data_IF_155509843586
#
_entry.id   IF_155509843586
#
_cell.length_a   1.000
_cell.length_b   1.000
_cell.length_c   1.000
_cell.angle_alpha   90.00
_cell.angle_beta   90.00
_cell.angle_gamma   90.00
#
_symmetry.space_group_name_H-M   'P 1'
#
loop_
_entity.id
_entity.type
_entity.pdbx_description
1 polymer ?
#
# COMPACT_ATOMS: atom_id res chain seq x y z
N UNK A 1 39.88 -13.88 -18.30
CA UNK A 1 39.47 -12.82 -19.36
C UNK A 1 38.50 -11.68 -18.84
N UNK A 2 39.22 -10.60 -18.46
CA UNK A 2 38.54 -9.17 -18.39
C UNK A 2 37.31 -8.60 -18.75
N UNK A 3 36.03 -8.86 -19.13
CA UNK A 3 34.86 -8.98 -19.54
C UNK A 3 34.76 -7.40 -20.19
N UNK A 4 35.03 -6.44 -21.15
CA UNK A 4 35.37 -5.29 -21.42
C UNK A 4 33.91 -5.03 -21.53
N UNK A 5 33.57 -4.14 -19.98
CA UNK A 5 32.25 -3.44 -19.81
C UNK A 5 31.43 -2.84 -21.51
N UNK A 6 30.71 -3.14 -22.41
CA UNK A 6 30.41 -2.43 -23.60
C UNK A 6 29.78 -1.23 -22.66
N UNK A 7 29.94 0.11 -23.31
CA UNK A 7 29.68 1.39 -23.12
C UNK A 7 28.41 1.46 -22.54
N UNK A 8 27.46 0.77 -23.61
CA UNK A 8 25.70 0.67 -23.28
C UNK A 8 25.48 0.28 -21.65
N UNK A 9 26.58 -0.79 -21.13
CA UNK A 9 26.08 -0.98 -19.43
C UNK A 9 26.39 0.11 -18.91
N UNK A 10 27.82 0.46 -18.76
CA UNK A 10 28.11 1.88 -18.03
C UNK A 10 27.03 3.00 -18.06
N UNK A 11 26.06 3.09 -18.95
CA UNK A 11 25.85 3.76 -19.51
C UNK A 11 24.33 4.00 -18.66
N UNK A 12 23.57 2.56 -18.53
CA UNK A 12 22.71 1.87 -17.95
C UNK A 12 22.73 1.75 -16.59
N UNK A 13 24.23 1.48 -15.75
CA UNK A 13 24.27 1.61 -14.24
C UNK A 13 24.36 3.06 -13.54
N UNK A 14 24.88 4.42 -15.15
CA UNK A 14 24.78 5.53 -14.07
C UNK A 14 23.27 6.12 -14.48
N UNK A 15 22.50 6.12 -14.99
CA UNK A 15 21.06 5.65 -14.94
C UNK A 15 20.77 5.50 -13.95
N UNK A 16 20.69 4.05 -13.98
CA UNK A 16 20.04 3.27 -12.51
C UNK A 16 20.84 3.82 -11.14
N UNK A 17 22.09 3.91 -10.74
CA UNK A 17 23.01 4.88 -9.74
C UNK A 17 21.84 6.25 -9.26
N UNK A 18 21.92 7.02 -10.52
CA UNK A 18 21.74 8.52 -10.78
C UNK A 18 19.99 8.11 -9.78
N UNK A 19 18.92 7.44 -10.75
CA UNK A 19 17.66 7.41 -10.40
C UNK A 19 17.65 6.47 -9.06
N UNK A 20 18.26 5.83 -8.24
CA UNK A 20 18.10 5.11 -7.00
C UNK A 20 19.00 6.33 -6.18
N UNK A 21 19.70 7.20 -6.19
CA UNK A 21 20.30 8.20 -5.28
C UNK A 21 19.08 9.19 -5.26
N UNK A 22 18.06 9.91 -6.26
CA UNK A 22 17.18 10.72 -6.26
C UNK A 22 15.94 10.22 -5.69
N UNK A 23 15.93 8.73 -5.54
CA UNK A 23 14.59 8.32 -5.13
C UNK A 23 14.89 7.71 -3.89
N UNK A 24 16.13 7.77 -3.49
CA UNK A 24 16.52 7.06 -1.98
C UNK A 24 16.49 8.77 -1.14
N UNK A 25 16.74 9.85 -2.00
CA UNK A 25 17.03 11.39 -0.68
C UNK A 25 15.95 11.26 -0.13
N UNK A 26 14.56 11.38 -0.32
CA UNK A 26 13.10 11.77 -0.01
C UNK A 26 13.60 10.94 1.43
N UNK A 27 13.97 9.72 1.65
CA UNK A 27 13.91 8.39 2.65
C UNK A 27 14.86 9.00 3.42
N UNK A 28 16.46 9.49 3.02
CA UNK A 28 17.64 10.00 3.76
C UNK A 28 17.20 11.07 4.60
N UNK A 29 16.60 12.26 3.67
CA UNK A 29 16.06 13.63 4.51
C UNK A 29 15.22 13.48 5.89
N UNK A 30 14.07 12.54 5.21
CA UNK A 30 13.31 11.98 6.34
C UNK A 30 13.49 11.20 7.63
N UNK A 31 14.78 10.78 7.39
CA UNK A 31 15.35 9.68 8.41
C UNK A 31 16.15 10.94 9.04
N UNK A 32 16.81 11.97 8.83
CA UNK A 32 17.69 12.95 8.92
C UNK A 32 16.75 14.17 10.04
N UNK A 33 16.07 14.18 9.28
CA UNK A 33 14.74 15.35 10.07
C UNK A 33 14.09 14.28 11.24
N UNK A 34 13.65 12.99 10.96
CA UNK A 34 13.19 12.24 12.66
C UNK A 34 14.29 12.39 13.81
N UNK A 35 15.53 12.16 13.80
CA UNK A 35 16.75 12.05 14.19
C UNK A 35 16.60 13.83 14.84
N UNK A 36 16.31 14.66 14.37
CA UNK A 36 16.67 16.23 14.79
C UNK A 36 16.02 16.34 15.80
N UNK A 37 16.23 17.02 16.99
CA UNK A 37 15.37 17.22 18.34
C UNK A 37 14.12 18.67 17.93
N UNK A 38 13.38 18.52 18.34
CA UNK A 38 12.54 19.91 18.36
C UNK A 38 13.14 20.24 19.61
N UNK A 39 13.31 22.08 19.73
CA UNK A 39 13.66 22.55 20.59
C UNK A 39 12.15 23.46 21.14
N UNK A 40 11.94 23.79 22.37
CA UNK A 40 10.52 24.83 22.44
C UNK A 40 10.93 25.43 22.95
N UNK A 41 11.06 27.04 22.79
CA UNK A 41 11.18 27.98 23.49
C UNK A 41 10.02 28.43 24.34
N UNK A 42 10.19 29.03 25.68
CA UNK A 42 9.39 29.19 26.54
C UNK A 42 7.41 30.11 25.78
N UNK A 43 7.49 30.51 24.78
CA UNK A 43 6.17 31.32 23.78
C UNK A 43 5.92 30.67 22.87
N UNK A 44 7.06 29.97 22.05
CA UNK A 44 7.03 29.10 20.71
C UNK A 44 6.90 27.88 20.89
N UNK A 45 6.84 26.86 20.03
CA UNK A 45 7.45 25.85 19.33
C UNK A 45 8.05 25.87 18.12
N UNK A 46 9.54 26.67 18.98
CA UNK A 46 10.89 27.02 17.30
C UNK A 46 11.25 25.44 17.37
N UNK A 47 11.27 25.30 15.93
CA UNK A 47 12.39 24.68 15.52
C UNK A 47 13.60 25.08 16.00
N UNK A 48 14.01 25.08 16.71
CA UNK A 48 15.31 25.68 16.87
C UNK A 48 16.61 25.42 16.28
N UNK A 49 15.90 24.13 15.66
CA UNK A 49 16.82 23.81 14.41
C UNK A 49 16.38 24.13 12.78
N UNK A 50 16.65 25.11 11.92
CA UNK A 50 16.36 25.51 10.57
C UNK A 50 16.35 23.86 9.77
N UNK A 51 15.72 23.34 10.12
CA UNK A 51 15.17 21.99 8.91
C UNK A 51 15.08 22.21 7.84
N UNK A 52 14.37 24.01 7.56
CA UNK A 52 14.71 24.43 6.00
C UNK A 52 15.54 25.19 5.48
N UNK A 53 16.63 25.21 6.12
CA UNK A 53 17.73 25.98 5.86
C UNK A 53 18.36 25.35 5.36
N UNK A 54 19.25 25.53 3.67
CA UNK A 54 19.68 24.71 2.58
C UNK A 54 21.04 25.55 2.24
N UNK A 55 22.22 25.04 2.42
CA UNK A 55 22.10 23.28 2.30
C UNK A 55 22.48 23.31 3.72
N UNK A 56 21.70 21.60 4.22
CA UNK A 56 21.49 21.32 5.47
C UNK A 56 23.16 21.32 6.24
N UNK A 57 23.03 21.53 7.34
CA UNK A 57 24.54 21.80 8.36
C UNK A 57 24.11 20.04 9.08
N UNK A 58 25.26 19.03 8.46
CA UNK A 58 25.57 18.11 8.66
C UNK A 58 26.64 17.40 8.77
N UNK A 59 27.11 17.21 10.18
CA UNK A 59 28.39 16.57 10.86
C UNK A 59 28.23 14.90 11.18
N UNK A 60 28.51 13.99 10.27
CA UNK A 60 28.78 12.42 10.58
C UNK A 60 29.97 12.06 11.47
N UNK A 61 31.07 12.97 11.33
CA UNK A 61 32.13 12.99 12.11
C UNK A 61 32.46 13.01 13.83
N UNK A 62 31.00 13.57 14.33
CA UNK A 62 30.95 13.61 15.51
C UNK A 62 29.66 12.41 16.40
N UNK A 63 30.15 11.91 17.30
CA UNK A 63 29.32 11.08 18.62
C UNK A 63 28.43 11.79 19.30
N UNK A 64 27.09 11.75 19.57
CA UNK A 64 26.28 11.31 18.22
C UNK A 64 26.18 12.69 17.23
N UNK A 65 26.11 12.19 15.68
CA UNK A 65 25.81 12.58 14.83
C UNK A 65 25.05 14.21 14.79
N UNK A 66 25.43 15.26 14.33
CA UNK A 66 24.82 16.43 14.01
C UNK A 66 23.91 16.84 12.86
N UNK A 67 23.03 16.91 13.48
CA UNK A 67 22.10 17.68 12.04
C UNK A 67 21.29 18.74 12.38
N UNK A 68 21.50 19.80 11.91
CA UNK A 68 21.07 21.09 11.61
C UNK A 68 21.92 21.89 12.77
N UNK A 69 22.59 21.68 12.89
CA UNK A 69 23.64 22.36 14.43
C UNK A 69 23.24 21.85 15.94
N UNK A 70 22.68 20.23 15.98
CA UNK A 70 22.19 19.85 16.89
C UNK A 70 22.43 18.54 16.80
N UNK A 71 22.59 17.74 18.00
CA UNK A 71 23.00 16.11 18.08
C UNK A 71 21.93 15.60 18.00
N UNK A 72 21.93 14.23 16.74
CA UNK A 72 20.98 13.18 16.67
C UNK A 72 20.09 12.42 17.67
N UNK A 73 18.83 12.56 17.85
CA UNK A 73 18.18 12.04 18.69
C UNK A 73 16.94 10.89 18.43
N UNK A 74 16.64 9.98 19.32
CA UNK A 74 15.56 9.11 19.00
C UNK A 74 14.50 9.49 19.89
N UNK A 75 14.68 10.69 20.81
CA UNK A 75 13.09 11.19 21.25
C UNK A 75 11.87 11.50 20.66
N UNK A 76 12.12 11.54 19.00
CA UNK A 76 11.05 12.17 18.18
C UNK A 76 9.69 10.92 18.17
N UNK A 77 10.93 9.60 18.25
CA UNK A 77 9.83 8.36 18.25
C UNK A 77 9.37 7.92 19.29
N UNK A 78 9.64 7.91 20.87
CA UNK A 78 9.22 7.93 21.73
C UNK A 78 8.36 9.41 22.07
N UNK A 79 8.48 10.12 21.85
CA UNK A 79 7.57 11.51 22.09
C UNK A 79 5.88 11.12 20.79
N UNK A 80 6.22 10.70 19.64
CA UNK A 80 5.10 10.16 18.67
C UNK A 80 4.01 9.10 19.59
N UNK A 81 4.66 8.03 20.43
CA UNK A 81 4.05 7.80 21.31
C UNK A 81 3.26 7.71 22.11
N UNK A 82 3.70 8.91 22.92
CA UNK A 82 3.32 9.36 24.15
C UNK A 82 2.39 10.58 23.51
N UNK A 83 2.07 11.64 22.82
CA UNK A 83 1.53 12.75 22.16
C UNK A 83 0.10 12.07 21.29
N UNK A 84 0.10 10.90 20.81
CA UNK A 84 -0.67 9.88 19.93
C UNK A 84 -1.04 8.54 19.94
N UNK A 85 -2.11 8.16 19.94
CA UNK A 85 -2.40 6.67 20.09
C UNK A 85 -1.63 5.66 18.55
N UNK A 86 -0.35 6.25 18.51
CA UNK A 86 0.08 5.64 17.16
C UNK A 86 0.06 3.94 17.18
N UNK A 87 0.16 3.26 18.05
CA UNK A 87 0.38 2.18 18.33
C UNK A 87 -1.38 1.76 17.88
N UNK A 88 -2.19 1.91 18.33
CA UNK A 88 -3.73 2.23 17.69
C UNK A 88 -3.90 2.47 16.13
N UNK A 89 -3.34 3.43 15.45
CA UNK A 89 -2.99 3.94 14.09
C UNK A 89 -2.59 2.80 13.28
N UNK A 90 -1.43 2.04 13.58
CA UNK A 90 -0.70 0.86 13.08
C UNK A 90 -1.63 -0.80 13.56
N UNK A 91 -2.24 -0.68 14.10
CA UNK A 91 -3.40 -1.99 14.77
C UNK A 91 -4.54 -1.12 13.65
N UNK A 92 -5.50 -0.27 13.47
CA UNK A 92 -6.17 -0.15 12.87
C UNK A 92 -5.95 -0.05 10.93
N UNK A 93 -4.61 0.18 10.61
CA UNK A 93 -4.14 0.11 8.96
C UNK A 93 -4.03 -0.72 9.39
N UNK A 94 -3.40 -1.92 9.83
CA UNK A 94 -3.53 -3.47 9.96
C UNK A 94 -4.72 -4.08 9.34
N UNK A 95 -5.61 -4.01 10.41
CA UNK A 95 -7.20 -4.70 10.52
C UNK A 95 -7.80 -4.41 8.99
N UNK A 96 -7.84 -2.34 8.58
CA UNK A 96 -8.42 -2.46 7.39
C UNK A 96 -7.51 -2.92 6.13
N UNK A 97 -6.38 -2.68 6.31
CA UNK A 97 -5.54 -3.59 4.90
C UNK A 97 -6.03 -4.88 4.34
N UNK A 98 -5.79 -5.84 6.17
CA UNK A 98 -6.15 -7.00 5.76
C UNK A 98 -7.67 -7.27 5.44
N UNK A 99 -8.53 -6.97 6.02
CA UNK A 99 -9.85 -7.04 5.52
C UNK A 99 -10.32 -6.54 4.27
N UNK A 100 -10.10 -5.53 3.62
CA UNK A 100 -10.06 -5.51 2.26
C UNK A 100 -9.12 -6.13 1.14
N UNK A 101 -7.89 -6.49 1.95
CA UNK A 101 -7.47 -7.59 1.05
C UNK A 101 -7.84 -8.94 1.07
N UNK A 102 -8.34 -9.70 2.22
CA UNK A 102 -9.18 -10.65 2.26
C UNK A 102 -9.74 -10.64 1.75
N UNK A 103 -11.02 -9.87 1.43
CA UNK A 103 -12.15 -9.31 0.69
C UNK A 103 -11.88 -9.43 -0.69
N UNK A 104 -11.10 -8.63 -1.75
CA UNK A 104 -10.85 -8.99 -2.85
C UNK A 104 -10.54 -10.10 -3.27
N UNK A 105 -9.96 -11.26 -2.36
CA UNK A 105 -9.03 -12.25 -2.50
C UNK A 105 -10.33 -13.32 -2.56
N UNK A 106 -11.29 -13.30 -1.98
CA UNK A 106 -12.69 -13.65 -1.88
C UNK A 106 -13.29 -13.64 -2.97
N UNK A 107 -13.96 -12.34 -2.90
CA UNK A 107 -14.92 -12.12 -4.17
C UNK A 107 -14.04 -11.40 -5.35
N UNK A 108 -12.92 -11.39 -5.53
CA UNK A 108 -12.45 -11.23 -6.97
C UNK A 108 -11.96 -12.06 -7.61
N UNK A 109 -11.50 -13.23 -6.65
CA UNK A 109 -11.40 -14.47 -7.08
C UNK A 109 -12.44 -15.51 -7.84
N UNK A 110 -13.73 -15.74 -6.86
CA UNK A 110 -14.36 -15.75 -7.29
C UNK A 110 -15.60 -15.31 -8.56
N UNK A 111 -15.82 -14.31 -8.36
CA UNK A 111 -15.98 -13.34 -9.70
C UNK A 111 -15.17 -13.54 -10.90
N UNK A 112 -13.65 -13.46 -10.99
CA UNK A 112 -12.88 -13.53 -11.66
C UNK A 112 -13.24 -15.33 -12.44
N UNK A 113 -13.46 -16.07 -11.43
CA UNK A 113 -13.28 -17.64 -12.05
C UNK A 113 -14.99 -17.74 -12.12
N UNK A 114 -16.00 -17.05 -11.87
CA UNK A 114 -17.17 -16.92 -12.66
C UNK A 114 -17.04 -16.83 -14.11
N UNK A 115 -16.73 -15.21 -14.37
CA UNK A 115 -16.36 -14.76 -15.50
C UNK A 115 -15.48 -15.39 -16.60
N UNK A 116 -15.01 -16.04 -16.08
CA UNK A 116 -13.68 -17.31 -16.73
C UNK A 116 -14.33 -18.54 -17.33
N UNK A 117 -14.94 -19.25 -16.36
CA UNK A 117 -15.10 -20.48 -16.63
C UNK A 117 -16.60 -20.87 -16.58
N UNK A 118 -17.66 -20.01 -15.85
CA UNK A 118 -19.18 -20.25 -15.95
C UNK A 118 -19.52 -20.11 -17.46
N UNK A 119 -20.78 -21.03 -16.99
CA UNK A 119 -21.79 -20.50 -18.25
C UNK A 119 -23.03 -20.04 -17.88
N UNK A 120 -23.73 -18.61 -18.01
CA UNK A 120 -24.37 -17.99 -17.69
C UNK A 120 -25.07 -16.74 -18.80
N UNK A 121 -25.81 -16.71 -18.93
CA UNK A 121 -27.33 -15.92 -19.58
C UNK A 121 -26.26 -14.56 -20.00
N UNK A 122 -25.87 -14.02 -21.37
CA UNK A 122 -25.38 -12.09 -21.17
C UNK A 122 -23.86 -12.09 -20.20
N UNK A 123 -23.04 -13.48 -19.73
CA UNK A 123 -21.69 -13.12 -19.07
C UNK A 123 -21.12 -12.15 -19.64
N UNK A 124 -20.96 -12.10 -20.56
CA UNK A 124 -19.87 -11.58 -21.74
C UNK A 124 -20.49 -9.93 -21.76
N UNK A 125 -21.78 -9.69 -21.38
CA UNK A 125 -22.29 -8.45 -21.39
C UNK A 125 -22.19 -7.87 -19.98
N UNK A 126 -22.40 -8.82 -19.11
CA UNK A 126 -22.15 -8.32 -17.83
C UNK A 126 -20.75 -7.64 -17.67
N UNK A 127 -19.97 -8.92 -17.86
CA UNK A 127 -18.42 -8.29 -17.81
C UNK A 127 -18.15 -7.00 -18.34
N UNK A 128 -18.81 -6.81 -19.77
CA UNK A 128 -18.09 -5.59 -20.24
C UNK A 128 -18.78 -4.34 -19.30
N UNK A 129 -20.00 -4.40 -18.91
CA UNK A 129 -20.59 -3.46 -18.06
C UNK A 129 -19.73 -3.32 -16.80
N UNK A 130 -19.52 -4.53 -16.21
CA UNK A 130 -18.50 -4.27 -15.05
C UNK A 130 -16.66 -3.37 -15.40
N UNK A 131 -16.46 -3.59 -16.45
CA UNK A 131 -15.23 -3.03 -17.26
C UNK A 131 -15.83 -1.32 -17.01
N UNK A 132 -16.81 -0.85 -17.88
CA UNK A 132 -17.13 0.21 -17.97
C UNK A 132 -17.34 0.92 -17.26
N UNK A 133 -17.60 0.42 -15.27
CA UNK A 133 -17.40 1.06 -14.49
C UNK A 133 -16.12 1.66 -13.98
N UNK A 134 -15.09 1.20 -14.83
CA UNK A 134 -13.58 1.75 -14.57
C UNK A 134 -13.29 2.75 -15.31
N UNK A 135 -14.35 3.49 -16.13
CA UNK A 135 -14.09 4.61 -16.40
C UNK A 135 -14.64 5.64 -15.88
N UNK A 136 -15.51 5.36 -14.92
CA UNK A 136 -16.32 6.22 -13.73
C UNK A 136 -15.03 6.65 -13.36
N UNK A 137 -14.51 8.17 -12.66
CA UNK A 137 -13.51 8.35 -12.02
C UNK A 137 -14.08 8.13 -10.24
N UNK A 138 -13.06 7.38 -9.50
CA UNK A 138 -13.11 6.98 -8.08
C UNK A 138 -13.83 8.13 -7.17
N UNK A 139 -13.35 9.36 -7.36
CA UNK A 139 -13.86 10.31 -6.66
C UNK A 139 -15.33 11.15 -6.98
N UNK A 140 -15.85 10.57 -7.93
CA UNK A 140 -17.23 10.81 -8.30
C UNK A 140 -17.99 10.09 -7.14
N UNK A 141 -17.70 9.00 -7.06
CA UNK A 141 -18.63 7.75 -6.00
C UNK A 141 -18.24 7.94 -4.41
N UNK A 142 -17.21 8.78 -4.49
CA UNK A 142 -16.89 9.30 -2.70
C UNK A 142 -17.81 9.93 -2.27
N UNK A 143 -18.82 10.77 -2.41
CA UNK A 143 -19.76 11.48 -1.86
C UNK A 143 -20.86 10.53 -1.73
N UNK A 144 -21.49 9.75 -2.76
CA UNK A 144 -22.54 8.91 -2.17
C UNK A 144 -22.02 7.84 -1.49
N UNK A 145 -20.88 7.29 -1.77
CA UNK A 145 -20.72 5.79 -0.86
C UNK A 145 -20.56 6.51 0.67
N UNK A 146 -19.31 7.56 0.93
CA UNK A 146 -19.71 8.51 2.24
C UNK A 146 -21.39 8.33 3.01
N UNK A 147 -21.91 8.86 2.16
CA UNK A 147 -23.77 9.20 2.42
C UNK A 147 -24.25 8.07 2.81
N UNK A 148 -24.08 7.03 2.04
CA UNK A 148 -24.46 5.57 2.39
C UNK A 148 -23.94 4.99 3.87
N UNK A 149 -23.01 4.96 4.40
CA UNK A 149 -22.70 4.64 5.37
C UNK A 149 -22.88 5.67 6.45
N UNK A 150 -22.95 6.69 6.18
CA UNK A 150 -23.43 7.46 7.11
C UNK A 150 -24.64 7.24 7.43
N UNK A 151 -25.93 7.00 6.68
CA UNK A 151 -27.04 6.53 6.74
C UNK A 151 -27.46 4.93 7.19
N UNK A 152 -26.22 4.49 7.31
CA UNK A 152 -26.03 3.06 8.27
C UNK A 152 -25.19 2.88 9.46
N UNK A 153 -24.50 4.04 10.21
CA UNK A 153 -24.38 4.50 10.84
C UNK A 153 -22.94 3.88 11.10
N UNK A 154 -21.99 3.93 10.07
CA UNK A 154 -20.75 2.98 9.85
C UNK A 154 -19.37 3.94 9.74
N UNK A 155 -20.04 5.24 10.60
CA UNK A 155 -18.58 6.27 10.20
C UNK A 155 -18.18 5.78 12.22
N UNK A 156 -16.90 6.05 11.97
CA UNK A 156 -16.01 5.61 13.02
C UNK A 156 -16.24 4.01 13.97
N UNK A 157 -16.08 3.51 12.27
CA UNK A 157 -16.15 2.09 12.66
C UNK A 157 -15.45 1.15 11.58
N UNK A 158 -15.08 -0.17 11.79
CA UNK A 158 -14.08 -0.51 10.52
C UNK A 158 -15.08 -1.15 9.78
N UNK A 159 -16.59 -0.99 10.03
CA UNK A 159 -17.10 -1.74 8.94
C UNK A 159 -17.23 -0.61 7.60
N UNK A 160 -17.32 0.71 7.83
CA UNK A 160 -17.58 1.70 7.21
C UNK A 160 -16.20 1.89 6.47
N UNK A 161 -14.84 1.48 6.82
CA UNK A 161 -13.41 1.80 6.53
C UNK A 161 -13.32 0.74 5.23
N UNK A 162 -14.14 -0.89 5.38
CA UNK A 162 -13.48 -2.12 4.56
C UNK A 162 -14.52 -2.40 3.67
N UNK A 163 -15.75 -2.11 4.02
CA UNK A 163 -17.17 -2.98 3.45
C UNK A 163 -17.30 -2.16 2.07
N UNK A 164 -16.87 -0.68 1.46
CA UNK A 164 -17.17 -0.38 0.68
C UNK A 164 -16.11 -0.76 -0.72
N UNK A 165 -15.18 -1.24 0.12
CA UNK A 165 -13.94 -1.67 -0.50
C UNK A 165 -13.60 -3.43 -0.51
N UNK A 166 -14.77 -3.83 -0.19
CA UNK A 166 -14.34 -5.29 -0.04
C UNK A 166 -14.20 -6.22 -1.52
N UNK A 167 -14.27 -5.81 -2.61
CA UNK A 167 -14.20 -6.36 -3.98
C UNK A 167 -13.87 -5.04 -4.93
N UNK A 168 -13.28 -5.06 -6.45
CA UNK A 168 -12.92 -4.22 -7.04
C UNK A 168 -13.22 -4.95 -8.53
N UNK A 169 -13.31 -4.16 -9.28
CA UNK A 169 -13.84 -4.68 -11.11
C UNK A 169 -12.24 -4.86 -11.82
N UNK A 170 -11.25 -3.97 -11.21
CA UNK A 170 -9.49 -4.34 -11.63
C UNK A 170 -9.30 -5.88 -10.73
N UNK A 171 -9.58 -6.19 -9.68
CA UNK A 171 -8.81 -7.25 -9.28
C UNK A 171 -10.00 -8.69 -9.42
N UNK A 172 -11.25 -8.35 -10.43
CA UNK A 172 -12.10 -9.77 -11.35
C UNK A 172 -11.60 -9.50 -12.41
N UNK A 173 -11.33 -8.52 -13.27
CA UNK A 173 -10.01 -8.52 -14.37
C UNK A 173 -9.29 -9.07 -14.25
N UNK A 174 -8.38 -9.20 -13.60
CA UNK A 174 -6.90 -9.71 -13.06
C UNK A 174 -7.45 -11.26 -13.27
N UNK A 175 -7.68 -11.37 -12.43
CA UNK A 175 -8.02 -12.74 -12.02
C UNK A 175 -8.62 -13.57 -13.36
N UNK A 176 -10.07 -13.00 -13.63
CA UNK A 176 -10.44 -13.82 -15.08
C UNK A 176 -9.36 -13.63 -16.11
N UNK A 177 -8.92 -12.89 -16.59
CA UNK A 177 -7.56 -12.71 -17.27
C UNK A 177 -6.81 -14.50 -17.04
N UNK A 178 -5.92 -14.14 -15.98
CA UNK A 178 -5.13 -15.52 -15.03
C UNK A 178 -6.10 -16.77 -15.31
N UNK A 179 -7.35 -17.23 -14.93
CA UNK A 179 -7.81 -18.13 -15.21
C UNK A 179 -8.27 -18.67 -16.42
N UNK A 180 -8.19 -18.14 -17.63
CA UNK A 180 -8.37 -18.07 -18.67
C UNK A 180 -7.24 -18.63 -19.25
N UNK A 181 -6.12 -18.11 -19.24
CA UNK A 181 -4.73 -18.91 -19.15
C UNK A 181 -4.88 -20.22 -18.75
N UNK A 182 -5.37 -21.22 -17.58
CA UNK A 182 -4.83 -22.07 -17.41
C UNK A 182 -5.70 -23.65 -18.36
N UNK A 183 -5.40 -24.15 -18.61
CA UNK A 183 -5.88 -25.33 -19.22
C UNK A 183 -7.25 -25.71 -18.91
N UNK A 184 -8.61 -26.10 -19.81
CA UNK A 184 -9.34 -26.43 -19.54
C UNK A 184 -9.54 -27.83 -18.71
N UNK A 185 -8.71 -29.05 -19.81
CA UNK A 185 -8.21 -29.97 -19.12
C UNK A 185 -8.09 -30.94 -18.02
N UNK A 186 -7.18 -29.49 -17.02
CA UNK A 186 -7.19 -29.89 -15.95
C UNK A 186 -8.10 -29.95 -15.23
N UNK A 187 -9.73 -29.02 -15.12
CA UNK A 187 -11.00 -29.11 -14.91
C UNK A 187 -11.17 -30.20 -15.15
N UNK A 188 -11.44 -30.49 -16.26
CA UNK A 188 -12.26 -31.69 -17.39
C UNK A 188 -11.67 -32.56 -16.35
N UNK A 189 -10.27 -33.15 -15.73
CA UNK A 189 -10.01 -34.34 -15.44
C UNK A 189 -10.50 -34.44 -14.03
N UNK A 190 -10.82 -33.23 -13.33
CA UNK A 190 -11.37 -33.13 -11.46
C UNK A 190 -12.60 -33.13 -11.73
N UNK A 191 -13.39 -33.24 -13.01
CA UNK A 191 -14.57 -33.28 -13.30
C UNK A 191 -14.96 -34.89 -13.78
N UNK A 192 -14.12 -35.51 -14.36
CA UNK A 192 -14.04 -37.26 -14.15
C UNK A 192 -14.18 -37.82 -13.38
N UNK A 193 -13.27 -37.23 -12.17
CA UNK A 193 -13.03 -37.64 -10.90
C UNK A 193 -13.79 -37.78 -9.91
N UNK A 194 -15.68 -37.18 -10.70
CA UNK A 194 -16.75 -36.17 -9.48
C UNK A 194 -16.43 -35.08 -9.21
N UNK A 195 -15.39 -34.29 -9.03
CA UNK A 195 -15.06 -33.09 -8.40
C UNK A 195 -16.53 -32.29 -8.88
N UNK A 196 -17.33 -31.77 -7.81
CA UNK A 196 -18.10 -30.39 -8.21
C UNK A 196 -17.36 -29.16 -8.72
N UNK A 197 -17.66 -28.06 -9.34
CA UNK A 197 -17.50 -26.66 -9.65
C UNK A 197 -16.81 -26.62 -8.35
N UNK A 198 -17.14 -26.23 -7.32
CA UNK A 198 -16.70 -25.79 -5.99
C UNK A 198 -15.58 -26.10 -5.85
N UNK A 199 -16.10 -27.65 -5.41
CA UNK A 199 -14.31 -28.57 -5.19
C UNK A 199 -13.42 -28.13 -6.56
N UNK A 200 -13.53 -28.13 -7.47
CA UNK A 200 -12.37 -28.11 -8.50
C UNK A 200 -11.99 -26.56 -8.38
N UNK A 201 -12.65 -25.53 -8.03
CA UNK A 201 -12.12 -24.44 -8.12
C UNK A 201 -11.05 -24.08 -6.54
N UNK A 202 -11.41 -24.83 -5.50
CA UNK A 202 -10.53 -25.19 -4.29
C UNK A 202 -9.70 -25.50 -4.35
N UNK A 203 -9.67 -27.16 -5.27
CA UNK A 203 -8.62 -27.75 -5.39
C UNK A 203 -7.65 -28.24 -6.10
N UNK A 204 -8.10 -27.53 -7.17
CA UNK A 204 -7.16 -27.58 -8.71
C UNK A 204 -7.11 -25.73 -9.06
N UNK A 205 -8.06 -24.97 -9.12
CA UNK A 205 -7.73 -23.53 -10.01
C UNK A 205 -6.94 -22.86 -8.88
N UNK A 206 -7.03 -22.39 -8.00
CA UNK A 206 -7.41 -21.72 -6.80
C UNK A 206 -5.55 -22.23 -6.19
N UNK A 207 -5.50 -22.94 -6.24
CA UNK A 207 -4.03 -23.69 -6.33
C UNK A 207 -2.91 -23.23 -6.38
N UNK A 208 -3.58 -23.55 -8.58
CA UNK A 208 -2.40 -23.16 -9.13
C UNK A 208 -2.14 -21.66 -10.08
N UNK A 209 -3.27 -20.92 -9.35
CA UNK A 209 -3.45 -19.42 -9.37
C UNK A 209 -2.38 -18.90 -8.37
N UNK A 210 -1.55 -19.41 -7.22
CA UNK A 210 -0.93 -18.72 -5.88
C UNK A 210 -0.60 -17.50 -6.36
N UNK A 211 0.39 -17.76 -7.89
CA UNK A 211 1.11 -15.98 -8.38
C UNK A 211 0.54 -15.16 -8.55
N UNK A 212 -1.11 -15.37 -8.84
CA UNK A 212 -1.97 -13.92 -9.59
C UNK A 212 -2.47 -13.91 -8.36
N UNK A 213 -3.07 -14.60 -7.34
CA UNK A 213 -3.86 -14.42 -6.08
C UNK A 213 -2.54 -13.42 -5.17
N UNK A 214 -1.42 -13.83 -5.29
CA UNK A 214 -0.31 -13.39 -4.67
C UNK A 214 0.35 -11.42 -4.86
N UNK A 215 0.06 -11.33 -6.17
CA UNK A 215 0.14 -10.56 -7.05
C UNK A 215 -0.97 -9.57 -7.01
N UNK A 216 -2.33 -9.91 -6.61
CA UNK A 216 -3.16 -9.31 -6.38
C UNK A 216 -3.45 -8.68 -5.08
N UNK A 217 -2.86 -9.75 -3.72
CA UNK A 217 -2.93 -9.61 -2.62
C UNK A 217 -2.22 -8.68 -2.11
N UNK A 218 -1.15 -8.56 -3.10
CA UNK A 218 0.39 -7.10 -2.72
C UNK A 218 -0.31 -5.71 -2.96
N UNK A 219 -1.34 -5.74 -4.55
CA UNK A 219 -1.68 -4.40 -4.61
C UNK A 219 -2.59 -3.95 -4.33
N UNK A 220 -3.74 -5.09 -3.73
CA UNK A 220 -4.66 -4.25 -2.62
C UNK A 220 -4.25 -4.07 -1.49
N UNK A 221 -3.40 -5.18 -0.51
CA UNK A 221 -2.81 -4.47 0.27
C UNK A 221 -2.04 -2.92 0.46
N UNK A 222 -0.97 -3.10 -0.56
CA UNK A 222 -0.37 -1.51 -1.05
C UNK A 222 -0.88 -0.61 -1.21
N UNK A 223 -1.97 -0.42 -1.84
CA UNK A 223 -2.88 0.80 -1.89
C UNK A 223 -4.00 0.82 -1.06
N UNK A 224 -4.48 0.11 -0.25
CA UNK A 224 -5.13 0.33 1.12
C UNK A 224 -4.45 0.98 2.66
N UNK A 225 -3.20 -0.05 2.43
CA UNK A 225 -2.29 0.66 3.49
C UNK A 225 -1.94 1.95 3.37
N UNK A 226 -1.91 3.16 2.26
CA UNK A 226 -1.49 4.19 1.55
C UNK A 226 -2.75 5.21 1.69
N UNK A 227 -3.77 4.35 1.95
CA UNK A 227 -5.02 4.79 1.27
C UNK A 227 -5.41 6.48 2.86
N UNK A 228 -5.62 7.34 1.76
CA UNK A 228 -5.15 8.51 3.12
C UNK A 228 -6.90 8.92 2.76
N UNK A 229 -7.77 9.29 1.61
CA UNK A 229 -8.81 10.00 1.54
C UNK A 229 -10.17 9.17 1.90
N UNK A 230 -9.93 7.89 2.16
CA UNK A 230 -11.45 7.46 2.46
C UNK A 230 -11.45 7.41 3.90
N UNK A 231 -10.49 6.55 4.82
CA UNK A 231 -10.00 6.85 5.90
C UNK A 231 -10.40 8.20 6.71
N UNK A 232 -9.78 9.63 6.21
CA UNK A 232 -10.24 10.63 6.66
C UNK A 232 -11.78 11.17 6.36
N UNK A 233 -12.37 10.72 5.38
CA UNK A 233 -14.21 10.95 5.67
C UNK A 233 -14.68 9.51 6.59
N UNK A 234 -14.17 8.91 6.38
CA UNK A 234 -14.72 7.86 7.64
C UNK A 234 -14.58 7.71 8.89
N UNK A 235 -13.28 8.50 9.23
CA UNK A 235 -12.54 8.76 11.23
C UNK A 235 -12.66 10.55 11.12
N UNK A 236 -13.21 10.70 12.06
CA UNK A 236 -13.17 11.62 13.09
C UNK A 236 -12.84 11.55 14.63
N UNK A 237 -12.72 10.28 15.21
CA UNK A 237 -11.88 9.74 16.40
C UNK A 237 -10.45 9.51 15.99
N UNK A 238 -9.59 10.19 16.87
CA UNK A 238 -8.06 9.99 16.53
C UNK A 238 -8.45 7.95 17.16
N UNK A 239 -9.08 7.61 17.88
CA UNK A 239 -8.83 6.45 18.21
C UNK A 239 -8.76 5.26 17.15
N UNK A 240 -9.78 5.53 15.93
CA UNK A 240 -10.16 5.39 14.55
C UNK A 240 -9.17 5.51 13.68
N UNK A 241 -8.10 6.46 13.64
CA UNK A 241 -7.37 7.14 12.63
C UNK A 241 -6.58 5.78 12.14
N UNK A 242 -6.48 6.04 10.67
CA UNK A 242 -5.10 5.05 10.26
C UNK A 242 -4.16 5.65 10.06
N UNK A 243 -3.13 5.29 9.93
CA UNK A 243 -1.47 5.43 9.46
C UNK A 243 -1.29 6.97 8.90
N UNK A 244 -2.09 7.08 8.11
CA UNK A 244 -2.05 8.15 7.14
C UNK A 244 -2.68 9.40 7.70
N UNK A 245 -3.88 8.67 7.85
CA UNK A 245 -4.67 10.24 8.79
C UNK A 245 -4.09 10.71 9.94
N UNK A 246 -3.81 9.72 10.60
CA UNK A 246 -2.81 9.65 11.95
C UNK A 246 -1.64 10.55 11.53
N UNK A 247 -1.32 10.61 10.17
CA UNK A 247 0.19 11.70 10.22
C UNK A 247 -0.45 12.93 9.49
N UNK A 248 -1.16 13.32 9.31
CA UNK A 248 -2.29 14.44 9.45
C UNK A 248 -2.06 15.26 10.67
N UNK A 249 -2.55 15.10 11.57
CA UNK A 249 -2.57 15.32 13.09
C UNK A 249 -1.36 16.21 13.37
N UNK A 250 0.28 15.73 12.95
CA UNK A 250 0.91 16.91 13.42
C UNK A 250 0.62 17.99 12.21
N UNK A 251 0.32 18.21 11.57
CA UNK A 251 0.28 19.46 11.08
C UNK A 251 -1.25 20.50 11.99
N UNK A 252 -0.87 21.66 11.91
CA UNK A 252 -1.49 22.44 12.91
C UNK A 252 -2.22 23.75 11.46
N UNK A 253 -3.36 24.44 11.54
CA UNK A 253 -3.44 25.75 10.61
C UNK A 253 -1.81 26.60 10.84
N UNK A 254 -1.04 26.81 12.06
CA UNK A 254 -0.26 27.42 11.92
C UNK A 254 1.17 26.72 11.80
N UNK A 255 1.35 25.46 11.98
CA UNK A 255 3.02 25.30 12.25
C UNK A 255 2.84 23.62 11.55
N UNK A 256 3.66 22.76 11.57
CA UNK A 256 4.07 21.56 10.94
C UNK A 256 5.08 20.69 11.81
N UNK A 257 4.76 20.15 12.67
CA UNK A 257 5.98 19.33 13.80
C UNK A 257 6.65 18.37 12.99
N UNK A 258 7.60 18.93 11.55
CA UNK A 258 7.92 17.71 10.87
C UNK A 258 8.73 16.84 11.54
N UNK A 259 9.11 16.75 12.60
CA UNK A 259 10.19 15.74 13.41
C UNK A 259 9.81 14.77 13.81
N UNK A 260 8.16 14.91 14.02
CA UNK A 260 7.72 13.71 14.47
C UNK A 260 6.44 13.43 13.56
N UNK A 261 6.36 14.06 13.21
CA UNK A 261 5.72 13.64 11.32
C UNK A 261 6.60 13.07 10.80
N UNK A 262 7.96 13.13 10.23
CA UNK A 262 9.10 12.09 9.76
C UNK A 262 9.07 11.35 10.50
N UNK A 263 9.38 10.92 11.54
CA UNK A 263 9.62 9.93 12.81
C UNK A 263 8.33 8.92 12.12
N UNK A 264 7.41 9.13 12.51
CA UNK A 264 5.99 8.40 12.48
C UNK A 264 6.29 7.95 10.58
N UNK A 265 6.30 9.11 10.11
CA UNK A 265 6.67 8.32 8.35
C UNK A 265 7.74 7.03 8.39
N UNK A 266 8.44 7.36 9.16
CA UNK A 266 9.92 6.44 9.12
C UNK A 266 8.97 5.11 9.45
N UNK A 267 8.22 5.12 10.59
CA UNK A 267 7.92 3.76 11.53
C UNK A 267 6.92 3.20 10.62
N UNK A 268 5.84 3.91 9.54
CA UNK A 268 5.07 3.58 9.03
C UNK A 268 5.33 2.94 7.66
N UNK A 269 6.78 3.46 7.25
CA UNK A 269 7.29 2.44 6.25
C UNK A 269 8.04 1.60 6.34
N UNK A 270 8.20 1.26 7.34
CA UNK A 270 8.64 -0.25 8.20
C UNK A 270 8.27 -1.83 7.82
N UNK A 271 7.23 -1.80 8.41
CA UNK A 271 5.82 -2.78 7.79
C UNK A 271 5.83 -3.00 6.12
N UNK A 272 5.95 -1.67 5.26
CA UNK A 272 6.38 -1.89 4.11
C UNK A 272 7.19 -2.72 3.37
N UNK A 273 8.36 -2.02 4.12
CA UNK A 273 9.94 -2.84 3.77
C UNK A 273 9.38 -4.93 3.83
N UNK A 274 9.23 -4.65 4.90
CA UNK A 274 9.05 -6.39 5.62
C UNK A 274 8.48 -7.27 4.72
N UNK A 275 6.62 -6.66 4.37
CA UNK A 275 6.10 -6.98 3.56
C UNK A 275 6.52 -7.33 1.65
N UNK A 276 7.46 -6.10 1.34
CA UNK A 276 8.44 -6.33 0.15
C UNK A 276 9.22 -7.39 0.13
N UNK A 277 9.94 -6.74 1.37
CA UNK A 277 10.96 -8.37 1.42
C UNK A 277 10.36 -9.76 1.44
N UNK A 278 9.44 -9.92 2.39
CA UNK A 278 8.95 -11.32 2.01
C UNK A 278 7.93 -11.61 0.74
N UNK A 279 7.79 -10.58 0.24
CA UNK A 279 6.54 -11.24 -1.17
C UNK A 279 7.67 -10.41 -2.53
N UNK A 280 9.02 -10.48 -2.17
CA UNK A 280 10.09 -9.90 -3.38
C UNK A 280 9.61 -10.47 -4.58
N UNK A 281 9.90 -12.18 -4.17
CA UNK A 281 9.88 -13.19 -5.10
C UNK A 281 8.50 -13.12 -6.23
N UNK A 282 7.61 -13.18 -5.81
CA UNK A 282 6.29 -12.53 -6.56
C UNK A 282 6.61 -11.81 -6.84
N UNK A 283 6.89 -10.51 -6.31
CA UNK A 283 6.64 -9.47 -7.68
C UNK A 283 7.80 -9.42 -9.03
N UNK A 284 8.98 -10.29 -8.89
CA UNK A 284 9.91 -10.59 -9.96
C UNK A 284 9.63 -11.52 -11.19
N UNK A 285 8.89 -12.61 -9.87
CA UNK A 285 8.11 -13.84 -11.40
C UNK A 285 7.55 -13.35 -12.05
N UNK A 286 6.04 -12.21 -11.39
CA UNK A 286 4.82 -11.51 -12.53
C UNK A 286 5.44 -10.83 -13.04
N UNK A 287 6.46 -9.84 -13.06
CA UNK A 287 6.77 -8.77 -13.96
C UNK A 287 8.00 -9.58 -15.17
N UNK A 288 8.56 -10.72 -14.65
CA UNK A 288 9.33 -11.71 -15.77
C UNK A 288 8.52 -12.29 -17.03
N UNK A 289 7.14 -12.88 -16.39
CA UNK A 289 6.10 -14.00 -17.41
C UNK A 289 5.71 -12.93 -18.04
N UNK A 290 5.49 -11.80 -17.90
CA UNK A 290 4.90 -10.79 -18.49
C UNK A 290 5.41 -10.42 -20.16
N UNK A 291 6.67 -10.06 -19.78
CA UNK A 291 7.57 -9.80 -20.61
C UNK A 291 8.59 -10.79 -21.66
N UNK A 292 8.22 -12.32 -21.28
CA UNK A 292 8.74 -13.06 -22.48
C UNK A 292 7.44 -13.81 -23.98
N UNK A 293 6.86 -12.99 -23.77
CA UNK A 293 5.72 -13.31 -24.99
C UNK A 293 6.09 -12.48 -25.88
N UNK A 294 6.99 -12.28 -26.55
CA UNK A 294 7.54 -12.13 -27.77
C UNK A 294 8.45 -13.08 -28.76
#
# INVERSE_FOLDING_TARGET
MKKKLKIGMIIAYVVLILYAVVSLFPFLWSAIVSLTPMRYTENCVTTGTDIMKWPPEINLFKWPPEFFGAPATGENYVQVFKITPYARWILNTIIYAALVTIGHLIFDALGGYAFARLRFPLRDLWFALFLATLMIPGHVTLIPNYNLMVRFGFVNTYYGLFLPKLTGVFGIFLMRQFFMGIPREMEEAARIDGASIIKTYFKVVLPISKPAISALAIYIFVGTWNDFLWPLLMTSRKEMFTLTVGLDFYRTSYYTYWQYMMAASIMMTIPMIIIFLIFQRQFIDTGVSSGVKG
#
